data_IF_951208303675
#
_entry.id   IF_951208303675
#
_cell.length_a   1.000
_cell.length_b   1.000
_cell.length_c   1.000
_cell.angle_alpha   90.00
_cell.angle_beta   90.00
_cell.angle_gamma   90.00
#
_symmetry.space_group_name_H-M   'P 1'
#
loop_
_entity.id
_entity.type
_entity.pdbx_description
1 polymer ?
#
# COMPACT_ATOMS: atom_id res chain seq x y z
N UNK A 1 -54.52 17.40 88.19
CA UNK A 1 -53.53 17.33 87.96
C UNK A 1 -52.70 15.88 87.28
N UNK A 2 -53.34 14.59 87.68
CA UNK A 2 -52.70 12.91 87.25
C UNK A 2 -53.05 12.92 85.56
N UNK A 3 -53.82 13.23 85.14
CA UNK A 3 -53.64 13.39 83.64
C UNK A 3 -53.00 14.18 82.60
N UNK A 4 -52.54 15.10 83.19
CA UNK A 4 -51.35 15.97 82.13
C UNK A 4 -49.81 15.10 82.99
N UNK A 5 -49.75 14.31 84.20
CA UNK A 5 -48.68 13.60 84.37
C UNK A 5 -48.62 12.72 83.24
N UNK A 6 -49.11 12.10 83.26
CA UNK A 6 -49.27 10.76 81.88
C UNK A 6 -49.18 10.80 80.60
N UNK A 7 -49.97 12.28 80.02
CA UNK A 7 -49.87 12.48 79.08
C UNK A 7 -48.10 12.94 78.73
N UNK A 8 -47.54 13.30 79.85
CA UNK A 8 -46.46 13.74 79.71
C UNK A 8 -45.31 12.50 79.74
N UNK A 9 -45.52 11.76 80.25
CA UNK A 9 -44.93 10.71 80.27
C UNK A 9 -45.04 10.14 79.01
N UNK A 10 -45.77 9.72 78.19
CA UNK A 10 -46.15 9.17 77.01
C UNK A 10 -45.29 10.21 75.66
N UNK A 11 -45.70 11.13 76.04
CA UNK A 11 -44.61 12.30 74.56
C UNK A 11 -43.41 11.63 75.04
N UNK A 12 -42.79 11.56 76.49
CA UNK A 12 -41.28 11.11 76.76
C UNK A 12 -41.12 9.82 75.84
N UNK A 13 -41.57 8.65 76.10
CA UNK A 13 -41.82 7.42 75.46
C UNK A 13 -41.73 7.28 74.24
N UNK A 14 -42.46 8.11 73.35
CA UNK A 14 -42.82 8.64 71.86
C UNK A 14 -41.44 9.33 71.46
N UNK A 15 -40.93 10.43 72.52
CA UNK A 15 -39.45 11.12 71.85
C UNK A 15 -38.86 10.18 72.01
N UNK A 16 -38.29 9.08 73.02
CA UNK A 16 -37.31 8.26 73.07
C UNK A 16 -36.94 7.11 71.89
N UNK A 17 -38.62 6.71 71.78
CA UNK A 17 -39.18 5.42 70.72
C UNK A 17 -38.42 6.17 69.16
N UNK A 18 -38.76 7.72 68.92
CA UNK A 18 -38.69 8.06 67.69
C UNK A 18 -37.16 8.64 67.43
N UNK A 19 -36.35 8.72 68.67
CA UNK A 19 -34.99 8.98 68.58
C UNK A 19 -33.79 7.92 68.58
N UNK A 20 -34.67 6.73 69.07
CA UNK A 20 -33.65 5.67 69.21
C UNK A 20 -33.95 4.77 67.70
N UNK A 21 -35.18 5.07 67.30
CA UNK A 21 -34.83 4.60 65.37
C UNK A 21 -34.39 5.54 64.65
N UNK A 22 -34.42 6.85 64.73
CA UNK A 22 -33.47 7.56 64.42
C UNK A 22 -31.97 7.97 64.18
N UNK A 23 -31.26 7.03 65.56
CA UNK A 23 -30.45 6.70 65.99
C UNK A 23 -30.01 5.35 64.97
N UNK A 24 -30.77 4.51 65.15
CA UNK A 24 -30.66 2.77 64.29
C UNK A 24 -30.64 3.00 62.93
N UNK A 25 -31.13 4.32 62.03
CA UNK A 25 -31.38 4.74 60.87
C UNK A 25 -29.61 5.51 60.56
N UNK A 26 -29.53 6.10 61.43
CA UNK A 26 -28.25 6.93 61.10
C UNK A 26 -27.12 6.03 61.01
N UNK A 27 -26.86 4.84 62.06
CA UNK A 27 -26.06 3.80 62.45
C UNK A 27 -25.77 2.82 61.08
N UNK A 28 -27.17 2.28 60.34
CA UNK A 28 -27.58 1.79 59.43
C UNK A 28 -27.08 2.82 58.22
N UNK A 29 -26.89 3.83 58.57
CA UNK A 29 -26.44 5.03 57.11
C UNK A 29 -24.71 4.75 57.27
N UNK A 30 -24.33 5.08 58.23
CA UNK A 30 -22.52 4.87 58.14
C UNK A 30 -22.14 3.38 58.11
N UNK A 31 -23.12 2.28 58.01
CA UNK A 31 -22.66 0.95 57.66
C UNK A 31 -22.59 0.90 56.74
N UNK A 32 -23.75 1.06 56.20
CA UNK A 32 -24.10 0.58 54.99
C UNK A 32 -23.12 1.64 53.90
N UNK A 33 -22.64 2.72 54.24
CA UNK A 33 -21.82 3.96 53.61
C UNK A 33 -19.96 3.23 53.73
N UNK A 34 -19.95 2.71 54.83
CA UNK A 34 -18.38 1.80 54.95
C UNK A 34 -18.51 0.22 54.18
N UNK A 35 -19.62 -0.01 53.98
CA UNK A 35 -19.40 -0.93 53.46
C UNK A 35 -19.45 -1.30 51.72
N UNK A 36 -19.80 0.01 51.21
CA UNK A 36 -19.95 0.79 50.16
C UNK A 36 -18.22 1.00 50.14
N UNK A 37 -17.33 1.90 50.52
CA UNK A 37 -16.46 1.95 50.11
C UNK A 37 -15.99 0.75 50.22
N UNK A 38 -15.32 -0.49 50.96
CA UNK A 38 -15.15 -1.62 51.09
C UNK A 38 -15.15 -2.53 50.21
N UNK A 39 -16.74 -2.45 49.48
CA UNK A 39 -17.14 -3.42 48.01
C UNK A 39 -16.65 -2.32 46.91
N UNK A 40 -16.78 -0.73 47.33
CA UNK A 40 -16.23 0.03 45.79
C UNK A 40 -14.75 -0.31 45.60
N UNK A 41 -13.99 -0.42 45.96
CA UNK A 41 -12.27 -0.48 46.04
C UNK A 41 -12.27 -1.88 45.16
N UNK A 42 -13.25 -2.67 45.67
CA UNK A 42 -12.81 -4.15 44.93
C UNK A 42 -13.16 -3.98 43.27
N UNK A 43 -14.68 -3.15 43.72
CA UNK A 43 -15.28 -2.86 41.67
C UNK A 43 -14.33 -1.91 40.81
N UNK A 44 -13.62 -1.32 41.54
CA UNK A 44 -12.63 -0.58 41.20
C UNK A 44 -11.89 -1.30 40.84
N UNK A 45 -11.12 -2.10 41.39
CA UNK A 45 -10.11 -3.24 40.75
C UNK A 45 -10.68 -4.25 40.00
N UNK A 46 -11.75 -4.44 39.97
CA UNK A 46 -11.77 -5.82 38.77
C UNK A 46 -12.42 -4.47 37.48
N UNK A 47 -12.63 -3.32 37.81
CA UNK A 47 -12.59 -2.24 36.58
C UNK A 47 -11.45 -1.62 36.01
N UNK A 48 -10.52 -1.93 37.01
CA UNK A 48 -8.86 -1.78 36.38
C UNK A 48 -8.25 -2.90 35.51
N UNK A 49 -8.59 -3.86 36.14
CA UNK A 49 -8.44 -5.13 35.70
C UNK A 49 -9.18 -5.52 33.64
N UNK A 50 -10.06 -5.32 34.14
CA UNK A 50 -10.65 -5.60 32.69
C UNK A 50 -10.51 -4.47 31.60
N UNK A 51 -10.11 -3.12 32.45
CA UNK A 51 -9.47 -2.06 31.76
C UNK A 51 -8.03 -2.52 30.71
N UNK A 52 -7.32 -2.96 31.65
CA UNK A 52 -5.98 -3.75 31.45
C UNK A 52 -6.23 -4.77 30.39
N UNK A 53 -7.21 -5.80 30.13
CA UNK A 53 -7.11 -6.71 29.54
C UNK A 53 -8.17 -6.55 28.07
N UNK A 54 -9.00 -4.87 28.24
CA UNK A 54 -9.29 -4.35 26.94
C UNK A 54 -7.91 -3.61 26.60
N UNK A 55 -7.36 -3.01 27.41
CA UNK A 55 -6.02 -2.46 26.49
C UNK A 55 -4.88 -3.53 25.53
N UNK A 56 -4.65 -4.50 26.63
CA UNK A 56 -3.93 -5.72 26.16
C UNK A 56 -4.34 -6.12 24.71
N UNK A 57 -5.56 -6.53 24.52
CA UNK A 57 -6.52 -7.06 23.56
C UNK A 57 -6.61 -6.36 22.73
N UNK A 58 -6.94 -4.61 22.68
CA UNK A 58 -7.17 -3.99 21.49
C UNK A 58 -5.34 -3.42 20.83
N UNK A 59 -4.83 -3.29 21.99
CA UNK A 59 -3.48 -3.33 21.53
C UNK A 59 -2.79 -4.39 20.55
N UNK A 60 -2.93 -5.98 20.87
CA UNK A 60 -2.69 -6.82 20.26
C UNK A 60 -3.16 -6.72 18.70
N UNK A 61 -4.58 -6.48 18.64
CA UNK A 61 -5.30 -6.23 17.40
C UNK A 61 -4.93 -5.36 16.91
N UNK A 62 -4.48 -4.01 17.28
CA UNK A 62 -3.78 -2.90 16.70
C UNK A 62 -2.09 -3.49 16.18
N UNK A 63 -1.29 -4.15 16.59
CA UNK A 63 0.01 -4.38 16.35
C UNK A 63 -0.01 -5.55 15.45
N UNK A 64 -1.34 -6.56 15.42
CA UNK A 64 -1.43 -7.10 13.85
C UNK A 64 -1.96 -6.68 12.68
N UNK A 65 -3.04 -5.50 12.79
CA UNK A 65 -3.22 -4.57 11.95
C UNK A 65 -1.95 -3.49 11.58
N UNK A 66 -1.66 -3.15 12.30
CA UNK A 66 -0.29 -2.22 11.89
C UNK A 66 0.64 -3.26 11.15
N UNK A 67 1.21 -4.71 11.58
CA UNK A 67 1.91 -5.47 10.38
C UNK A 67 1.30 -5.26 9.53
N UNK A 68 -0.20 -6.23 9.21
CA UNK A 68 -0.50 -6.05 8.12
C UNK A 68 -0.94 -5.08 7.12
N UNK A 69 -0.81 -3.92 7.46
CA UNK A 69 -1.08 -2.48 6.78
C UNK A 69 0.26 -2.46 6.49
N UNK A 70 1.49 -2.25 7.41
CA UNK A 70 2.70 -2.22 6.58
C UNK A 70 3.14 -3.23 5.49
N UNK A 71 2.50 -4.25 5.69
CA UNK A 71 3.58 -5.19 4.56
C UNK A 71 2.99 -5.05 3.27
N UNK A 72 1.66 -4.54 3.17
CA UNK A 72 0.38 -4.40 2.32
C UNK A 72 1.15 -3.11 1.41
N UNK A 73 1.33 -1.97 2.82
CA UNK A 73 1.88 -0.83 2.07
C UNK A 73 3.13 -1.07 1.49
N UNK A 74 4.29 -1.64 2.05
CA UNK A 74 6.13 -2.12 1.46
C UNK A 74 5.20 -2.90 0.22
N UNK A 75 4.49 -3.60 0.02
CA UNK A 75 3.77 -4.20 -1.32
C UNK A 75 3.66 -3.07 -2.39
N UNK A 76 2.77 -2.44 -2.09
CA UNK A 76 2.19 -1.15 -3.04
C UNK A 76 3.44 -0.07 -2.77
N UNK A 77 4.48 -0.03 -2.24
CA UNK A 77 5.78 0.99 -2.17
C UNK A 77 6.56 0.57 -3.19
N UNK A 78 6.95 -0.89 -3.36
CA UNK A 78 7.43 -1.48 -4.41
C UNK A 78 6.86 -1.16 -5.80
N UNK A 79 5.99 -1.00 -6.01
CA UNK A 79 5.25 -1.17 -7.10
C UNK A 79 5.08 0.45 -7.50
N UNK A 80 5.20 1.49 -6.58
CA UNK A 80 5.18 2.60 -7.05
C UNK A 80 6.65 3.13 -6.96
N UNK A 81 7.53 2.34 -6.59
CA UNK A 81 8.95 2.45 -6.92
C UNK A 81 8.98 2.04 -8.34
N UNK A 82 8.66 0.86 -8.54
CA UNK A 82 8.70 0.52 -10.15
C UNK A 82 8.14 1.29 -10.97
N UNK A 83 6.74 2.26 -10.71
CA UNK A 83 6.47 3.15 -11.38
C UNK A 83 6.82 4.72 -11.36
N UNK A 84 7.80 5.13 -10.59
CA UNK A 84 8.71 6.05 -10.52
C UNK A 84 10.17 5.79 -11.27
N UNK A 85 10.24 4.07 -11.00
CA UNK A 85 11.64 4.43 -12.07
C UNK A 85 11.44 4.15 -13.36
N UNK A 86 10.21 3.87 -13.84
CA UNK A 86 9.55 3.72 -15.41
C UNK A 86 9.48 5.16 -15.54
N UNK A 87 8.55 6.27 -14.41
CA UNK A 87 8.64 7.54 -15.12
C UNK A 87 9.74 8.47 -15.46
N UNK A 88 10.51 8.23 -14.09
CA UNK A 88 11.96 8.59 -14.68
C UNK A 88 12.95 8.59 -15.79
N UNK A 89 13.05 6.84 -15.71
CA UNK A 89 13.32 6.64 -17.15
C UNK A 89 12.49 7.01 -18.57
N UNK A 90 11.25 7.06 -18.50
CA UNK A 90 10.65 8.17 -19.89
C UNK A 90 10.81 9.59 -19.71
N UNK A 91 11.23 9.77 -18.63
CA UNK A 91 11.62 11.49 -18.43
C UNK A 91 13.21 11.48 -18.98
N UNK A 92 14.14 10.56 -18.62
CA UNK A 92 15.19 10.36 -19.02
C UNK A 92 15.70 10.59 -20.16
N UNK A 93 14.85 9.66 -20.89
CA UNK A 93 14.79 9.32 -22.47
C UNK A 93 14.31 10.16 -23.38
N UNK A 94 13.31 11.36 -22.96
CA UNK A 94 12.63 12.19 -23.13
C UNK A 94 13.76 13.39 -23.33
N UNK A 95 14.61 13.19 -22.70
CA UNK A 95 15.67 14.20 -22.82
C UNK A 95 16.55 13.43 -23.13
N UNK A 96 16.96 12.35 -23.87
CA UNK A 96 17.84 11.85 -24.97
C UNK A 96 19.11 11.35 -23.68
N UNK A 97 18.81 11.23 -22.85
CA UNK A 97 19.82 10.34 -21.94
C UNK A 97 19.54 8.55 -21.88
N UNK A 98 20.23 8.06 -22.63
CA UNK A 98 20.24 6.54 -23.16
C UNK A 98 20.12 5.83 -21.53
N UNK A 99 18.83 4.61 -21.85
CA UNK A 99 19.15 3.90 -20.52
C UNK A 99 20.38 2.10 -20.40
N UNK A 100 20.71 2.02 -19.41
CA UNK A 100 21.56 1.17 -19.33
C UNK A 100 20.79 -0.21 -20.13
N UNK A 101 19.79 -0.61 -20.31
CA UNK A 101 19.08 -1.90 -21.09
C UNK A 101 19.36 -1.35 -22.55
N UNK A 102 19.64 -0.38 -22.94
CA UNK A 102 19.85 0.45 -24.54
C UNK A 102 21.12 -0.08 -24.88
N UNK A 103 21.85 0.42 -23.91
CA UNK A 103 23.39 0.02 -23.98
C UNK A 103 23.67 -1.48 -23.93
N UNK A 104 23.13 -2.44 -23.03
CA UNK A 104 23.21 -3.46 -22.80
C UNK A 104 22.80 -4.07 -24.51
N UNK A 105 21.44 -3.72 -24.70
CA UNK A 105 21.24 -4.51 -26.17
C UNK A 105 22.10 -3.82 -27.35
N UNK A 106 22.73 -2.44 -27.18
CA UNK A 106 23.65 -1.82 -28.07
C UNK A 106 25.58 -3.31 -28.33
N UNK A 107 25.31 -3.20 -26.89
CA UNK A 107 26.81 -3.97 -27.03
C UNK A 107 26.35 -5.17 -27.54
N UNK A 108 25.37 -6.33 -27.39
CA UNK A 108 25.22 -7.69 -27.91
C UNK A 108 25.01 -7.22 -29.62
N UNK A 109 24.37 -6.42 -30.52
CA UNK A 109 24.61 -5.67 -31.57
C UNK A 109 25.77 -5.54 -32.20
N UNK A 110 26.68 -4.81 -31.44
CA UNK A 110 28.06 -4.84 -31.73
C UNK A 110 28.85 -6.10 -31.60
N UNK A 111 28.83 -6.83 -30.47
CA UNK A 111 29.40 -8.10 -30.46
C UNK A 111 29.01 -9.15 -32.16
N UNK A 112 27.64 -9.00 -32.27
CA UNK A 112 26.98 -9.40 -33.48
C UNK A 112 28.07 -9.34 -34.44
N UNK A 113 27.62 -7.54 -34.62
CA UNK A 113 28.12 -7.30 -36.35
C UNK A 113 29.81 -7.44 -36.28
N UNK A 114 30.81 -7.55 -34.87
CA UNK A 114 32.19 -7.65 -35.13
C UNK A 114 31.82 -9.37 -35.25
N UNK A 115 31.66 -10.17 -34.84
CA UNK A 115 31.62 -11.43 -35.10
C UNK A 115 31.33 -12.13 -36.44
N UNK A 116 30.34 -11.29 -37.75
CA UNK A 116 29.75 -10.80 -38.69
C UNK A 116 30.87 -10.21 -40.13
N UNK A 117 31.82 -9.42 -39.45
CA UNK A 117 32.79 -8.61 -39.81
C UNK A 117 34.08 -9.38 -40.05
N UNK A 118 34.42 -9.84 -38.46
CA UNK A 118 35.30 -11.32 -38.76
C UNK A 118 35.32 -12.02 -39.53
N UNK A 119 34.03 -12.65 -39.88
CA UNK A 119 33.43 -14.16 -40.64
C UNK A 119 33.83 -13.63 -42.48
N UNK A 120 33.49 -12.49 -42.47
CA UNK A 120 33.87 -11.52 -43.65
C UNK A 120 35.19 -11.45 -44.23
N UNK A 121 36.00 -10.92 -43.29
CA UNK A 121 37.35 -10.74 -42.71
C UNK A 121 38.64 -11.93 -43.32
N UNK A 122 38.05 -12.90 -42.83
CA UNK A 122 37.91 -14.28 -42.37
C UNK A 122 37.84 -14.40 -44.29
N UNK A 123 36.69 -14.75 -44.66
CA UNK A 123 36.52 -15.23 -46.12
C UNK A 123 37.20 -13.77 -47.22
N UNK A 124 37.57 -12.95 -46.67
CA UNK A 124 38.36 -12.11 -47.88
C UNK A 124 39.34 -12.19 -47.98
N UNK A 125 40.37 -12.55 -46.76
CA UNK A 125 41.60 -12.87 -46.77
C UNK A 125 42.21 -14.39 -47.44
N UNK A 126 40.78 -15.32 -47.42
CA UNK A 126 41.01 -16.46 -47.97
C UNK A 126 40.93 -16.26 -49.37
N UNK A 127 41.03 -15.39 -50.63
CA UNK A 127 41.40 -15.22 -52.00
C UNK A 127 42.78 -14.74 -52.30
N UNK A 128 43.62 -15.74 -52.92
CA UNK A 128 44.23 -15.28 -54.17
C UNK A 128 44.36 -16.77 -54.78
N UNK A 129 44.88 -16.34 -56.06
CA UNK A 129 45.59 -17.43 -56.91
C UNK A 129 44.95 -18.33 -57.88
N UNK A 130 44.29 -18.09 -58.98
CA UNK A 130 44.31 -18.93 -60.44
C UNK A 130 43.27 -18.72 -61.24
N UNK A 131 43.52 -17.13 -62.01
CA UNK A 131 43.98 -18.03 -63.58
C UNK A 131 43.28 -18.51 -64.53
N UNK A 132 42.74 -17.99 -65.29
CA UNK A 132 42.65 -18.08 -66.69
C UNK A 132 41.73 -17.26 -67.69
N UNK A 133 42.28 -16.16 -69.03
CA UNK A 133 41.18 -15.66 -69.62
C UNK A 133 39.95 -16.92 -70.60
N UNK A 134 39.30 -16.75 -71.06
CA UNK A 134 38.64 -16.34 -72.27
C UNK A 134 37.65 -15.66 -72.77
N UNK A 135 37.36 -14.82 -73.45
CA UNK A 135 36.43 -13.81 -74.09
C UNK A 135 35.92 -14.84 -75.41
N UNK A 136 34.21 -15.04 -76.03
CA UNK A 136 33.94 -13.85 -76.76
C UNK A 136 32.30 -13.42 -76.62
N UNK A 137 31.96 -12.72 -76.99
CA UNK A 137 30.77 -11.92 -77.96
C UNK A 137 29.89 -12.78 -78.46
N UNK A 138 28.90 -12.03 -77.92
CA UNK A 138 27.61 -11.87 -78.82
C UNK A 138 26.31 -11.20 -78.29
N UNK A 139 25.93 -9.61 -78.49
CA UNK A 139 24.75 -9.86 -79.25
C UNK A 139 23.32 -9.60 -78.81
N UNK A 140 22.39 -9.35 -78.42
CA UNK A 140 21.69 -8.02 -78.96
C UNK A 140 20.58 -7.64 -78.64
N UNK A 141 20.18 -6.33 -78.86
CA UNK A 141 18.38 -6.27 -78.75
C UNK A 141 18.06 -6.35 -77.43
N UNK A 142 16.40 -5.59 -76.82
CA UNK A 142 16.09 -4.63 -77.43
C UNK A 142 15.04 -3.87 -76.95
N UNK A 143 14.56 -2.79 -76.78
CA UNK A 143 13.50 -1.73 -76.19
C UNK A 143 12.02 -2.35 -75.86
N UNK A 144 11.60 -2.22 -74.42
CA UNK A 144 10.30 -1.89 -74.66
C UNK A 144 10.09 -1.04 -73.93
N UNK A 145 9.65 0.03 -74.18
CA UNK A 145 9.18 1.62 -73.29
C UNK A 145 7.68 1.26 -72.87
N UNK A 146 7.26 1.64 -71.76
CA UNK A 146 5.64 1.98 -71.68
C UNK A 146 5.46 2.66 -70.80
N UNK A 147 5.45 3.79 -70.69
CA UNK A 147 4.33 5.05 -69.92
C UNK A 147 3.35 4.90 -69.95
N UNK A 148 2.65 5.05 -68.59
CA UNK A 148 1.13 5.53 -68.25
C UNK A 148 0.99 5.59 -67.12
N UNK A 149 1.35 6.77 -66.27
CA UNK A 149 0.23 7.80 -65.42
C UNK A 149 -0.94 8.03 -66.59
N UNK A 150 -2.57 7.93 -66.16
CA UNK A 150 -2.63 9.07 -65.45
C UNK A 150 -4.00 8.77 -64.13
N UNK A 151 -4.06 9.35 -63.01
CA UNK A 151 -4.96 10.23 -62.71
C UNK A 151 -6.49 9.73 -62.39
N UNK A 152 -6.82 9.78 -61.00
CA UNK A 152 -8.03 10.01 -61.06
C UNK A 152 -8.70 10.71 -59.37
N UNK A 153 -9.37 11.28 -59.36
CA UNK A 153 -9.60 12.25 -57.72
C UNK A 153 -10.80 11.57 -57.04
N UNK A 154 -11.48 12.14 -55.83
CA UNK A 154 -12.74 11.76 -55.30
C UNK A 154 -12.39 10.96 -53.63
N UNK A 155 -13.21 11.26 -52.64
CA UNK A 155 -13.52 12.57 -52.60
C UNK A 155 -13.67 12.48 -50.66
N UNK A 156 -13.89 13.69 -50.33
CA UNK A 156 -13.48 13.23 -48.39
C UNK A 156 -14.41 12.84 -47.20
N UNK A 157 -14.12 12.62 -46.48
CA UNK A 157 -15.02 12.24 -44.98
C UNK A 157 -13.82 11.87 -43.86
N UNK A 158 -14.53 13.00 -42.72
CA UNK A 158 -15.36 14.04 -42.51
C UNK A 158 -15.03 14.22 -41.04
N UNK A 159 -15.63 15.41 -40.52
CA UNK A 159 -16.05 16.30 -39.33
C UNK A 159 -15.40 15.61 -38.11
N UNK A 160 -14.58 16.40 -37.00
CA UNK A 160 -14.40 16.72 -35.83
C UNK A 160 -14.73 18.38 -35.79
#
# INVERSE_FOLDING_TARGET
>A
MAKALKKATEEKQYAHVILESANQIWLAGLGAFAKAQGEGVKAFDHLVEAGKQVEEKSRKSAEEKVVAVTSKATETWDKLEQVFQDRVARALNTLGVPSNKDVADLNKRIDELNKSVQELLKKQTAKPAAAKSDEPKAEAKAVIAKAADPKAEVKPVAKA
#
